data_IF_516662899063
#
_entry.id   IF_516662899063
#
_cell.length_a   1.000
_cell.length_b   1.000
_cell.length_c   1.000
_cell.angle_alpha   90.00
_cell.angle_beta   90.00
_cell.angle_gamma   90.00
#
_symmetry.space_group_name_H-M   'P 1'
#
loop_
_entity.id
_entity.type
_entity.pdbx_description
1 polymer ?
#
# COMPACT_ATOMS: atom_id res chain seq x y z
N UNK A 1 18.54 -27.94 -29.55
CA UNK A 1 17.95 -27.89 -27.98
C UNK A 1 18.83 -26.95 -27.38
N UNK A 2 20.25 -26.84 -27.45
CA UNK A 2 21.28 -26.20 -27.00
C UNK A 2 21.53 -24.50 -27.38
N UNK A 3 21.39 -24.55 -28.77
CA UNK A 3 21.04 -23.01 -29.22
C UNK A 3 19.86 -22.43 -28.91
N UNK A 4 18.59 -22.83 -28.95
CA UNK A 4 17.43 -22.51 -28.13
C UNK A 4 17.77 -21.59 -26.74
N UNK A 5 18.43 -22.78 -25.81
CA UNK A 5 18.82 -22.39 -24.81
C UNK A 5 19.53 -20.88 -24.49
N UNK A 6 20.21 -21.21 -25.61
CA UNK A 6 21.30 -19.73 -25.69
C UNK A 6 21.10 -18.00 -25.92
N UNK A 7 19.92 -18.47 -27.23
CA UNK A 7 19.27 -17.20 -27.53
C UNK A 7 18.12 -17.28 -26.44
N UNK A 8 17.50 -17.80 -25.77
CA UNK A 8 16.56 -17.48 -24.95
C UNK A 8 17.51 -17.32 -23.39
N UNK A 9 18.91 -17.34 -23.08
CA UNK A 9 19.70 -16.97 -22.24
C UNK A 9 19.74 -15.40 -23.05
N UNK A 10 20.73 -14.69 -23.69
CA UNK A 10 21.10 -13.32 -24.21
C UNK A 10 19.98 -12.94 -24.12
N UNK A 11 18.59 -13.33 -24.57
CA UNK A 11 17.54 -12.36 -24.08
C UNK A 11 16.88 -12.41 -22.90
N UNK A 12 17.05 -12.80 -21.85
CA UNK A 12 16.72 -13.11 -20.57
C UNK A 12 17.65 -12.15 -19.71
N UNK A 13 19.12 -12.39 -20.36
CA UNK A 13 19.98 -10.83 -20.01
C UNK A 13 19.72 -9.99 -20.32
N UNK A 14 19.25 -9.50 -21.90
CA UNK A 14 18.94 -8.11 -22.02
C UNK A 14 17.79 -7.15 -21.61
N UNK A 15 16.98 -8.14 -21.38
CA UNK A 15 15.84 -7.80 -20.63
C UNK A 15 15.88 -7.55 -19.04
N UNK A 16 16.86 -8.56 -18.52
CA UNK A 16 17.21 -7.84 -16.96
C UNK A 16 17.84 -7.04 -16.57
N UNK A 17 18.99 -6.31 -17.63
CA UNK A 17 19.58 -5.36 -17.63
C UNK A 17 18.79 -4.17 -18.33
N UNK A 18 17.50 -4.44 -18.72
CA UNK A 18 16.31 -3.64 -19.33
C UNK A 18 15.48 -3.13 -17.88
N UNK A 19 15.41 -4.04 -17.31
CA UNK A 19 14.02 -4.51 -16.45
C UNK A 19 14.42 -4.79 -14.96
N UNK A 20 16.14 -4.08 -14.34
CA UNK A 20 16.52 -4.96 -13.08
C UNK A 20 15.80 -4.32 -11.99
N UNK A 21 15.37 -3.37 -11.94
CA UNK A 21 14.40 -2.82 -10.25
C UNK A 21 12.93 -3.27 -10.63
N UNK A 22 13.15 -3.99 -11.44
CA UNK A 22 11.32 -4.34 -11.67
C UNK A 22 11.35 -5.60 -11.19
N UNK A 23 12.24 -6.68 -11.62
CA UNK A 23 12.83 -8.21 -11.54
C UNK A 23 13.29 -8.18 -9.98
N UNK A 24 13.81 -7.52 -10.02
CA UNK A 24 14.29 -7.19 -8.12
C UNK A 24 13.29 -6.91 -7.25
N UNK A 25 12.29 -6.12 -7.28
CA UNK A 25 11.25 -6.24 -6.95
C UNK A 25 10.42 -7.14 -6.48
N UNK A 26 10.05 -7.72 -7.57
CA UNK A 26 8.93 -8.78 -7.52
C UNK A 26 9.51 -10.38 -7.12
N UNK A 27 10.91 -10.39 -7.11
CA UNK A 27 11.82 -11.13 -6.76
C UNK A 27 11.60 -11.01 -5.18
N UNK A 28 11.82 -9.94 -4.38
CA UNK A 28 12.32 -9.32 -3.10
C UNK A 28 11.33 -9.84 -2.65
N UNK A 29 9.79 -9.62 -2.99
CA UNK A 29 8.23 -9.95 -2.47
C UNK A 29 8.23 -11.51 -2.66
N UNK A 30 8.64 -12.37 -3.39
CA UNK A 30 8.76 -13.77 -3.63
C UNK A 30 9.11 -14.05 -2.35
N UNK A 31 10.71 -13.90 -2.23
CA UNK A 31 11.47 -14.07 -1.03
C UNK A 31 10.91 -14.20 0.16
N UNK A 32 10.27 -12.87 0.08
CA UNK A 32 10.04 -12.10 1.99
C UNK A 32 8.59 -13.41 2.43
N UNK A 33 8.17 -13.53 0.68
CA UNK A 33 6.61 -14.04 1.54
C UNK A 33 7.11 -15.59 1.56
N UNK A 34 8.31 -16.29 1.06
CA UNK A 34 8.54 -17.62 1.49
C UNK A 34 9.38 -17.80 2.76
N UNK A 35 10.19 -16.15 2.86
CA UNK A 35 10.91 -16.36 4.25
C UNK A 35 10.00 -16.28 5.24
N UNK A 36 8.46 -15.26 5.15
CA UNK A 36 7.89 -15.05 6.68
C UNK A 36 7.40 -16.13 6.61
N UNK A 37 6.75 -17.18 5.63
CA UNK A 37 6.22 -18.31 5.78
C UNK A 37 7.18 -19.32 6.51
N UNK A 38 8.50 -19.35 6.70
CA UNK A 38 9.08 -20.46 6.57
C UNK A 38 9.52 -19.85 8.42
N UNK A 39 9.82 -18.65 8.56
CA UNK A 39 9.93 -18.35 10.12
C UNK A 39 8.87 -18.21 11.18
N UNK A 40 7.72 -18.11 10.75
CA UNK A 40 6.66 -18.32 10.96
C UNK A 40 6.26 -19.81 11.51
N UNK A 41 7.03 -20.54 11.12
CA UNK A 41 7.08 -22.40 11.29
C UNK A 41 7.77 -22.62 12.50
N UNK A 42 9.14 -22.09 13.06
CA UNK A 42 9.78 -22.01 14.46
C UNK A 42 9.58 -21.58 14.94
N UNK A 43 8.39 -20.29 15.30
CA UNK A 43 7.86 -20.18 16.80
C UNK A 43 9.34 -19.05 17.13
N UNK A 44 9.55 -17.97 16.17
CA UNK A 44 10.23 -17.33 16.88
C UNK A 44 10.38 -15.93 18.23
N UNK A 45 11.00 -15.86 18.62
CA UNK A 45 11.44 -14.72 19.70
C UNK A 45 11.02 -13.57 19.67
N UNK A 46 10.17 -12.56 20.09
CA UNK A 46 9.88 -11.14 20.26
C UNK A 46 10.56 -10.33 19.34
N UNK A 47 11.90 -10.44 20.50
CA UNK A 47 13.27 -9.84 19.73
C UNK A 47 13.71 -9.86 18.50
N UNK A 48 13.98 -11.74 18.28
CA UNK A 48 14.85 -11.78 16.98
C UNK A 48 13.35 -11.26 15.44
N UNK A 49 12.33 -11.01 15.85
CA UNK A 49 11.20 -10.61 15.09
C UNK A 49 11.73 -9.32 14.73
N UNK A 50 11.62 -8.01 15.73
CA UNK A 50 11.95 -7.02 15.84
C UNK A 50 13.40 -6.75 15.06
N UNK A 51 14.40 -8.00 15.00
CA UNK A 51 15.84 -7.80 13.91
C UNK A 51 15.59 -7.64 12.90
N UNK A 52 14.89 -8.80 12.46
CA UNK A 52 14.34 -9.35 11.56
C UNK A 52 13.80 -7.97 10.41
N UNK A 53 12.83 -7.21 11.48
CA UNK A 53 12.41 -6.23 9.97
C UNK A 53 12.79 -4.85 10.49
N UNK A 54 13.99 -4.80 10.86
CA UNK A 54 14.67 -3.66 10.60
C UNK A 54 15.02 -3.10 9.34
N UNK A 55 15.36 -3.51 8.40
CA UNK A 55 15.68 -3.26 7.06
C UNK A 55 14.54 -2.55 6.40
N UNK A 56 13.51 -3.34 6.72
CA UNK A 56 12.24 -2.75 5.95
C UNK A 56 11.60 -1.80 7.08
N UNK A 57 11.91 -1.64 8.10
CA UNK A 57 11.68 0.15 8.93
C UNK A 57 12.57 1.14 7.98
N UNK A 58 13.73 0.74 8.24
CA UNK A 58 14.55 1.71 7.63
C UNK A 58 14.48 2.10 6.31
N UNK A 59 13.56 1.07 5.24
CA UNK A 59 12.93 1.45 4.09
C UNK A 59 11.83 2.54 4.12
N UNK A 60 10.75 2.18 5.20
CA UNK A 60 9.51 3.02 5.74
C UNK A 60 9.94 4.44 6.34
N UNK A 61 11.48 4.18 7.00
CA UNK A 61 11.56 5.95 7.39
C UNK A 61 12.40 6.56 6.41
N UNK A 62 13.20 6.62 5.44
CA UNK A 62 13.57 6.97 4.60
C UNK A 62 12.24 7.68 3.44
N UNK A 63 11.44 6.43 3.07
CA UNK A 63 10.44 6.68 2.25
C UNK A 63 9.65 7.92 2.99
N UNK A 64 9.55 8.04 4.20
CA UNK A 64 8.39 8.91 5.22
C UNK A 64 8.96 10.40 5.00
N UNK A 65 10.20 10.09 5.39
CA UNK A 65 11.53 11.01 4.98
C UNK A 65 11.12 12.40 3.36
N UNK A 66 11.21 11.45 2.64
CA UNK A 66 10.78 12.27 1.05
C UNK A 66 9.38 12.65 0.95
N UNK A 67 8.50 11.93 1.69
CA UNK A 67 7.24 12.69 0.99
C UNK A 67 6.65 13.68 1.31
N UNK A 68 7.26 14.12 2.46
CA UNK A 68 6.61 15.54 3.26
C UNK A 68 7.41 16.60 2.13
N UNK A 69 8.64 16.82 2.28
CA UNK A 69 8.85 17.69 0.78
C UNK A 69 8.90 17.41 -0.24
N UNK A 70 8.55 16.05 -0.84
CA UNK A 70 7.97 16.20 -2.04
C UNK A 70 6.78 16.76 -2.41
N UNK A 71 6.08 16.36 -1.56
CA UNK A 71 4.16 16.40 -1.70
C UNK A 71 4.21 18.24 -1.77
N UNK A 72 4.82 18.98 -1.16
CA UNK A 72 4.67 20.19 -0.59
C UNK A 72 5.23 20.87 -1.63
N UNK A 73 6.79 20.38 -2.35
CA UNK A 73 7.21 21.40 -3.35
C UNK A 73 6.48 21.09 -5.05
N UNK A 74 5.98 19.86 -5.01
CA UNK A 74 5.56 19.14 -6.43
C UNK A 74 3.81 20.00 -6.22
N UNK A 75 2.87 20.10 -5.28
CA UNK A 75 1.70 21.32 -5.18
C UNK A 75 2.08 22.45 -5.28
N UNK A 76 2.93 22.96 -4.85
CA UNK A 76 3.51 24.19 -5.12
C UNK A 76 4.05 24.25 -6.23
N UNK A 77 4.82 23.84 -6.83
CA UNK A 77 4.94 24.21 -8.06
C UNK A 77 4.32 23.60 -9.30
N UNK A 78 2.86 22.63 -9.16
CA UNK A 78 2.36 22.39 -9.79
C UNK A 78 1.02 23.51 -9.51
N UNK A 79 0.81 24.30 -8.87
CA UNK A 79 0.02 25.02 -8.50
C UNK A 79 -0.18 26.61 -9.17
N UNK A 80 1.65 26.15 -8.98
CA UNK A 80 1.81 28.09 -9.68
C UNK A 80 1.96 27.90 -11.23
N UNK A 81 1.84 26.98 -11.86
CA UNK A 81 2.48 26.75 -13.30
C UNK A 81 0.60 27.09 -13.76
N UNK A 82 -0.30 26.86 -13.16
CA UNK A 82 -1.63 27.00 -13.66
C UNK A 82 -2.75 28.24 -13.29
N UNK A 83 -3.43 29.10 -14.25
CA UNK A 83 -4.21 29.76 -13.63
C UNK A 83 -5.40 29.28 -12.99
N UNK A 84 -5.55 30.02 -11.82
CA UNK A 84 -6.95 29.70 -11.06
C UNK A 84 -8.15 29.30 -11.77
N UNK A 85 -8.57 29.44 -12.56
CA UNK A 85 -9.83 28.74 -13.53
C UNK A 85 -9.71 27.82 -13.56
N UNK A 86 -8.36 27.03 -14.60
CA UNK A 86 -8.03 25.72 -14.94
C UNK A 86 -8.26 24.98 -13.99
N UNK A 87 -6.92 25.85 -12.68
CA UNK A 87 -6.79 25.04 -11.19
C UNK A 87 -8.15 24.22 -10.51
N UNK A 88 -9.37 25.41 -10.41
CA UNK A 88 -10.21 25.34 -9.85
C UNK A 88 -10.82 23.90 -10.76
N UNK A 89 -11.48 23.99 -12.39
CA UNK A 89 -11.74 22.86 -12.94
C UNK A 89 -11.25 22.00 -12.84
N UNK A 90 -10.05 21.91 -12.98
CA UNK A 90 -9.07 20.27 -12.83
C UNK A 90 -9.50 19.49 -11.53
N UNK A 91 -9.14 20.93 -10.44
CA UNK A 91 -9.70 20.31 -9.11
C UNK A 91 -11.27 19.09 -8.92
N UNK A 92 -11.98 20.39 -8.99
CA UNK A 92 -13.64 19.68 -9.30
C UNK A 92 -13.89 18.57 -10.14
N UNK A 93 -13.06 18.26 -11.49
CA UNK A 93 -12.85 16.69 -12.40
C UNK A 93 -12.49 16.03 -11.42
N UNK A 94 -11.34 16.27 -11.24
CA UNK A 94 -10.57 15.48 -10.13
C UNK A 94 -11.40 14.70 -8.54
N UNK A 95 -11.91 15.37 -7.91
CA UNK A 95 -12.91 15.30 -6.84
C UNK A 95 -13.83 14.12 -7.16
N UNK A 96 -14.87 15.01 -8.20
CA UNK A 96 -15.82 14.12 -8.57
C UNK A 96 -15.45 12.69 -9.39
N UNK A 97 -14.26 12.77 -9.87
CA UNK A 97 -14.10 11.33 -10.31
C UNK A 97 -13.55 10.55 -8.96
N UNK A 98 -12.99 10.72 -8.09
CA UNK A 98 -12.50 10.16 -6.78
C UNK A 98 -13.82 10.10 -5.96
N UNK A 99 -14.86 10.59 -5.50
CA UNK A 99 -16.12 10.46 -5.61
C UNK A 99 -16.61 9.56 -6.19
N UNK A 100 -16.53 9.24 -7.18
CA UNK A 100 -17.56 8.17 -8.15
C UNK A 100 -16.33 6.76 -8.04
N UNK A 101 -15.22 6.88 -7.83
CA UNK A 101 -14.26 5.62 -7.69
C UNK A 101 -14.76 4.87 -6.41
N UNK A 102 -14.80 5.79 -5.30
CA UNK A 102 -15.21 6.00 -4.19
C UNK A 102 -16.01 4.93 -3.89
N UNK A 103 -17.20 5.51 -4.70
CA UNK A 103 -18.72 4.89 -3.90
C UNK A 103 -18.71 4.13 -4.85
N UNK A 104 -18.35 3.51 -6.02
CA UNK A 104 -18.34 2.20 -6.84
C UNK A 104 -17.96 1.33 -5.65
N UNK A 105 -16.50 1.50 -5.54
CA UNK A 105 -15.41 0.59 -4.69
C UNK A 105 -16.11 -0.19 -3.36
N UNK A 106 -17.07 1.43 -2.99
CA UNK A 106 -17.54 0.89 -1.79
C UNK A 106 -18.81 -0.03 -1.71
N UNK A 107 -19.77 -0.13 -2.81
CA UNK A 107 -20.96 -0.78 -3.43
C UNK A 107 -20.28 -2.34 -3.48
N UNK A 108 -19.38 -2.36 -4.75
CA UNK A 108 -18.34 -3.32 -5.11
C UNK A 108 -18.12 -4.02 -3.44
N UNK A 109 -17.09 -3.51 -2.65
CA UNK A 109 -17.33 -4.09 -1.56
C UNK A 109 -18.29 -4.59 -0.40
N UNK A 110 -18.95 -3.58 -0.22
CA UNK A 110 -20.46 -4.17 0.61
C UNK A 110 -21.20 -4.99 -0.40
N UNK A 111 -21.15 -5.49 -1.64
CA UNK A 111 -21.66 -6.52 -2.48
C UNK A 111 -20.86 -8.24 -1.58
N UNK A 112 -19.45 -8.18 -2.10
CA UNK A 112 -18.34 -9.25 -1.78
C UNK A 112 -19.01 -9.51 -0.14
N UNK A 113 -19.08 -8.35 0.43
CA UNK A 113 -18.91 -8.91 1.54
C UNK A 113 -20.71 -9.44 2.28
N UNK A 114 -21.36 -9.11 1.69
CA UNK A 114 -22.35 -9.68 1.87
C UNK A 114 -22.84 -10.81 1.30
N UNK A 115 -22.05 -11.76 -0.27
CA UNK A 115 -22.66 -12.77 -0.87
C UNK A 115 -21.25 -13.43 0.24
N UNK A 116 -19.93 -13.04 0.29
CA UNK A 116 -18.71 -14.06 1.00
C UNK A 116 -19.24 -14.53 2.78
N UNK A 117 -19.75 -13.26 3.60
CA UNK A 117 -20.25 -13.28 5.11
C UNK A 117 -18.84 -13.77 5.66
N UNK A 118 -17.83 -13.56 4.97
CA UNK A 118 -16.07 -13.18 5.94
C UNK A 118 -16.49 -13.11 7.40
N UNK A 119 -15.56 -14.27 7.82
CA UNK A 119 -15.74 -14.06 9.45
C UNK A 119 -16.80 -14.80 10.50
N UNK A 120 -17.76 -15.51 10.07
CA UNK A 120 -18.38 -16.53 11.01
C UNK A 120 -17.32 -17.48 11.67
N UNK A 121 -16.37 -18.16 11.35
CA UNK A 121 -15.36 -18.65 12.39
C UNK A 121 -14.32 -17.93 13.19
N UNK A 122 -14.17 -16.29 13.11
CA UNK A 122 -13.53 -15.41 14.25
C UNK A 122 -14.32 -15.02 15.45
N UNK A 123 -15.13 -15.17 15.82
CA UNK A 123 -16.16 -14.20 16.58
C UNK A 123 -15.85 -15.11 17.80
N UNK A 124 -14.72 -15.75 18.41
CA UNK A 124 -14.89 -16.57 19.55
C UNK A 124 -13.59 -15.99 20.39
N UNK A 125 -12.56 -15.05 20.08
CA UNK A 125 -11.72 -14.90 21.07
C UNK A 125 -11.09 -13.29 20.74
N UNK A 126 -11.83 -12.62 21.54
CA UNK A 126 -10.78 -10.95 21.75
C UNK A 126 -12.38 -10.37 21.99
N UNK A 127 -12.65 -10.71 23.54
CA UNK A 127 -13.75 -9.90 23.98
C UNK A 127 -13.42 -9.11 25.20
N UNK A 128 -11.68 -8.38 25.05
CA UNK A 128 -10.93 -7.67 26.33
C UNK A 128 -10.14 -6.69 25.71
N UNK A 129 -11.17 -5.55 24.88
CA UNK A 129 -10.12 -3.84 24.95
C UNK A 129 -11.52 -3.23 24.84
N UNK A 130 -12.79 -3.20 25.34
CA UNK A 130 -13.90 -2.05 25.54
C UNK A 130 -13.61 -1.09 26.44
N UNK A 131 -12.16 -0.39 26.15
CA UNK A 131 -12.19 1.15 26.74
C UNK A 131 -11.40 2.06 25.89
N UNK A 132 -11.68 1.92 24.11
CA UNK A 132 -12.15 2.88 23.71
C UNK A 132 -12.73 3.79 23.93
N UNK A 133 -13.02 5.04 23.79
CA UNK A 133 -14.28 6.09 23.82
C UNK A 133 -15.39 5.88 22.79
N UNK A 134 -16.14 5.52 22.81
CA UNK A 134 -17.02 5.33 21.33
C UNK A 134 -17.00 7.33 21.13
N UNK A 135 -16.49 7.60 20.09
CA UNK A 135 -16.15 9.08 19.70
C UNK A 135 -17.64 9.06 18.77
N UNK A 136 -18.49 9.71 18.82
CA UNK A 136 -19.55 10.35 18.35
C UNK A 136 -19.10 10.59 16.82
N UNK A 137 -20.01 9.69 15.66
CA UNK A 137 -19.30 10.43 14.56
C UNK A 137 -19.74 11.42 14.43
N UNK A 138 -20.52 11.91 14.75
CA UNK A 138 -19.76 13.91 14.86
C UNK A 138 -18.64 14.33 15.72
N UNK A 139 -18.49 13.63 16.40
CA UNK A 139 -16.93 14.38 17.21
C UNK A 139 -15.96 13.97 15.86
N UNK A 140 -16.00 12.48 15.12
CA UNK A 140 -15.14 12.21 14.15
C UNK A 140 -14.78 13.43 12.93
N UNK A 141 -15.89 13.83 12.60
CA UNK A 141 -16.89 14.63 11.73
C UNK A 141 -15.86 15.86 12.20
N UNK A 142 -16.00 16.26 13.39
CA UNK A 142 -15.26 17.73 14.26
C UNK A 142 -13.98 17.60 13.90
N UNK A 143 -13.53 16.98 14.45
CA UNK A 143 -11.91 15.84 14.16
C UNK A 143 -11.42 16.24 13.39
N UNK A 144 -12.04 16.23 11.93
CA UNK A 144 -11.19 16.14 10.97
C UNK A 144 -11.09 17.94 9.91
N UNK A 145 -12.32 18.36 11.19
CA UNK A 145 -12.29 20.23 10.21
C UNK A 145 -11.57 20.46 11.36
N UNK A 146 -11.42 20.17 12.47
CA UNK A 146 -10.14 21.10 13.45
C UNK A 146 -8.50 20.90 12.68
#
# INVERSE_FOLDING_TARGET
>A
MAVALEEVWGRVKNVCKQNGLLILSVLAVVIGCLLGFFLRGKQLSEQEVKYFQFPGELLMRMLKMLILPLVVSSLMSGLAALDAKCSSRLGIMTISYYLWTTFVAVVVGILMVYIIHPGGAAQKEDSEDSKKPMTSSADALLDLIR
#
